data_IF_045068905099
#
_entry.id   IF_045068905099
#
_cell.length_a   1.000
_cell.length_b   1.000
_cell.length_c   1.000
_cell.angle_alpha   90.00
_cell.angle_beta   90.00
_cell.angle_gamma   90.00
#
_symmetry.space_group_name_H-M   'P 1'
#
loop_
_entity.id
_entity.type
_entity.pdbx_description
1 polymer ?
#
# COMPACT_ATOMS: atom_id res chain seq x y z
N UNK A 1 1.60 -9.39 -6.71
CA UNK A 1 1.33 -8.93 -7.63
C UNK A 1 2.37 -8.16 -8.84
N UNK A 2 1.68 -8.00 -10.02
CA UNK A 2 2.78 -8.25 -11.07
C UNK A 2 3.32 -6.38 -10.71
N UNK A 3 4.77 -6.02 -10.93
CA UNK A 3 4.93 -4.59 -10.58
C UNK A 3 5.67 -3.91 -12.09
N UNK A 4 5.18 -2.76 -12.31
CA UNK A 4 6.00 -2.21 -13.83
C UNK A 4 6.96 -0.67 -13.16
N UNK A 5 7.64 -0.78 -12.04
CA UNK A 5 8.18 0.18 -11.79
C UNK A 5 9.38 0.43 -12.33
N UNK A 6 9.68 1.94 -12.91
CA UNK A 6 10.75 2.04 -13.87
C UNK A 6 11.83 1.86 -12.86
N UNK A 7 12.68 1.45 -13.17
CA UNK A 7 14.44 1.38 -13.20
C UNK A 7 14.82 2.19 -12.11
N UNK A 8 14.63 3.38 -12.86
CA UNK A 8 15.14 4.47 -11.93
C UNK A 8 14.67 4.22 -10.51
N UNK A 9 13.31 4.08 -10.40
CA UNK A 9 12.74 4.25 -9.04
C UNK A 9 13.69 3.00 -8.30
N UNK A 10 13.91 1.91 -8.94
CA UNK A 10 14.12 0.79 -8.23
C UNK A 10 15.73 0.68 -7.63
N UNK A 11 16.52 1.78 -8.26
CA UNK A 11 17.72 1.64 -7.71
C UNK A 11 17.77 2.60 -6.15
N UNK A 12 16.84 3.03 -5.86
CA UNK A 12 16.58 3.22 -4.72
C UNK A 12 16.21 2.39 -3.69
N UNK A 13 16.92 1.93 -3.02
CA UNK A 13 16.51 0.95 -1.85
C UNK A 13 15.47 0.66 -1.12
N UNK A 14 14.53 1.88 -0.57
CA UNK A 14 12.88 1.83 -0.18
C UNK A 14 12.34 1.34 -1.03
N UNK A 15 12.56 1.49 -2.40
CA UNK A 15 11.61 1.56 -3.44
C UNK A 15 11.67 -0.16 -3.87
N UNK A 16 12.93 -0.98 -3.95
CA UNK A 16 13.38 -2.09 -3.94
C UNK A 16 12.41 -3.32 -2.81
N UNK A 17 12.71 -2.61 -1.55
CA UNK A 17 11.89 -2.98 -0.65
C UNK A 17 10.49 -3.11 -0.76
N UNK A 18 9.67 -1.86 -0.98
CA UNK A 18 8.47 -1.56 -1.72
C UNK A 18 7.93 -2.88 -2.71
N UNK A 19 9.01 -3.13 -3.50
CA UNK A 19 8.53 -3.55 -4.37
C UNK A 19 8.73 -4.90 -4.62
N UNK A 20 9.35 -5.32 -3.69
CA UNK A 20 9.28 -6.64 -3.26
C UNK A 20 8.30 -7.79 -2.38
N UNK A 21 7.36 -6.28 -1.69
CA UNK A 21 6.40 -6.62 -0.45
C UNK A 21 5.59 -6.30 -1.58
N UNK A 22 5.16 -5.51 -2.33
CA UNK A 22 3.89 -5.36 -3.60
C UNK A 22 3.72 -6.36 -4.21
N UNK A 23 5.41 -7.34 -4.48
CA UNK A 23 5.45 -8.90 -5.72
C UNK A 23 4.48 -10.02 -4.34
N UNK A 24 4.70 -9.86 -3.47
CA UNK A 24 4.19 -10.26 -1.85
C UNK A 24 2.70 -10.79 -2.23
N UNK A 25 2.20 -9.66 -2.04
CA UNK A 25 0.48 -9.41 -2.10
C UNK A 25 -0.13 -9.68 -3.64
N UNK A 26 -1.16 -11.03 -3.22
CA UNK A 26 -1.94 -11.90 -4.37
C UNK A 26 -3.47 -10.97 -4.51
N UNK A 27 -3.51 -9.43 -3.54
CA UNK A 27 -4.78 -8.83 -3.79
C UNK A 27 -5.70 -9.49 -4.01
N UNK A 28 -6.26 -10.25 -2.30
CA UNK A 28 -6.93 -11.15 -2.40
C UNK A 28 -7.99 -10.31 -1.39
N UNK A 29 -7.74 -9.65 -0.93
CA UNK A 29 -8.40 -8.68 0.08
C UNK A 29 -9.03 -9.44 1.48
N UNK A 30 -8.22 -10.32 1.80
CA UNK A 30 -8.49 -11.18 2.88
C UNK A 30 -8.00 -9.85 4.34
N UNK A 31 -7.47 -8.87 4.07
CA UNK A 31 -6.97 -7.80 4.94
C UNK A 31 -7.87 -6.58 5.22
N UNK A 32 -8.68 -6.26 4.34
CA UNK A 32 -9.69 -5.76 4.62
C UNK A 32 -11.05 -5.58 5.29
N UNK A 33 -11.17 -7.23 5.79
CA UNK A 33 -12.23 -7.25 7.25
C UNK A 33 -11.80 -6.96 8.42
N UNK A 34 -10.32 -6.98 8.66
CA UNK A 34 -9.43 -6.17 9.68
C UNK A 34 -9.30 -5.02 9.77
N UNK A 35 -9.24 -4.06 8.46
CA UNK A 35 -9.15 -2.68 8.85
C UNK A 35 -10.65 -1.76 9.30
N UNK A 36 -10.21 -0.92 10.48
CA UNK A 36 -11.14 -0.07 10.72
C UNK A 36 -11.30 1.06 9.81
N UNK A 37 -10.97 1.54 9.06
CA UNK A 37 -10.95 2.50 8.12
C UNK A 37 -12.13 1.60 7.07
N UNK A 38 -11.71 0.95 6.44
CA UNK A 38 -12.13 -0.23 5.86
C UNK A 38 -13.92 -0.34 5.96
N UNK A 39 -14.09 -0.52 7.47
CA UNK A 39 -15.61 -1.03 8.00
C UNK A 39 -15.83 -0.22 8.17
N UNK A 40 -15.21 0.96 8.81
CA UNK A 40 -16.42 2.74 8.49
C UNK A 40 -16.86 3.18 7.25
N UNK A 41 -15.81 2.60 6.60
CA UNK A 41 -16.99 4.09 5.34
C UNK A 41 -17.25 2.74 3.92
N UNK A 42 -16.26 1.62 4.03
CA UNK A 42 -17.01 0.30 2.20
C UNK A 42 -15.95 1.14 1.85
N UNK A 43 -15.12 2.16 1.81
CA UNK A 43 -14.38 2.30 0.56
C UNK A 43 -13.28 1.84 0.58
N UNK A 44 -12.83 1.36 -0.62
CA UNK A 44 -11.58 0.46 -0.85
C UNK A 44 -10.65 0.94 -0.96
N UNK A 45 -10.71 2.28 -1.17
CA UNK A 45 -9.02 2.78 -0.89
C UNK A 45 -8.64 3.60 0.66
N UNK A 46 -10.13 2.93 1.57
CA UNK A 46 -9.78 3.06 2.79
C UNK A 46 -9.17 1.76 3.31
N UNK A 47 -8.76 0.72 2.68
CA UNK A 47 -8.40 -0.75 3.21
C UNK A 47 -7.15 -0.89 2.52
N UNK A 48 -6.28 -1.95 3.20
CA UNK A 48 -5.11 -2.36 3.34
C UNK A 48 -5.02 -2.38 1.88
N UNK A 49 -5.63 -3.42 0.83
CA UNK A 49 -5.46 -3.63 -0.14
C UNK A 49 -5.92 -2.53 -1.35
N UNK A 50 -6.88 -1.52 -0.89
CA UNK A 50 -6.65 -0.54 -2.00
C UNK A 50 -5.64 0.54 -1.28
N UNK A 51 -5.43 0.67 -0.50
CA UNK A 51 -3.69 1.36 -0.49
C UNK A 51 -2.61 0.36 -1.29
N UNK A 52 -2.54 -0.48 -1.08
CA UNK A 52 -1.14 -1.13 -1.96
C UNK A 52 -1.10 -1.22 -2.94
N UNK A 53 -2.40 -1.23 -3.61
CA UNK A 53 -2.56 -0.89 -4.71
C UNK A 53 -2.11 0.61 -5.41
N UNK A 54 -3.20 1.43 -4.71
CA UNK A 54 -3.27 2.97 -4.70
C UNK A 54 -0.99 3.51 -4.52
N UNK A 55 -0.20 2.86 -3.64
CA UNK A 55 1.35 3.25 -3.58
C UNK A 55 2.01 2.15 -5.07
N UNK A 56 1.66 1.14 -5.41
CA UNK A 56 1.89 0.38 -6.81
C UNK A 56 1.73 1.64 -7.78
N UNK A 57 0.28 1.55 -7.76
CA UNK A 57 0.05 2.91 -9.20
C UNK A 57 0.76 3.94 -8.77
N UNK A 58 1.32 4.56 -8.13
CA UNK A 58 1.66 6.06 -7.86
C UNK A 58 3.86 5.55 -7.88
N UNK A 59 4.07 4.24 -7.67
CA UNK A 59 5.51 4.01 -7.79
C UNK A 59 5.37 4.00 -9.40
N UNK A 60 4.25 3.38 -10.00
CA UNK A 60 4.66 2.97 -11.47
C UNK A 60 4.16 4.24 -12.29
N UNK A 61 3.53 5.15 -11.87
CA UNK A 61 3.41 6.73 -12.52
C UNK A 61 2.00 6.37 -13.07
N UNK A 62 1.57 5.63 -12.74
CA UNK A 62 0.19 5.68 -13.59
C UNK A 62 -0.92 6.51 -12.60
N UNK A 63 -0.51 6.96 -11.50
CA UNK A 63 -1.71 8.12 -10.77
C UNK A 63 -0.77 9.10 -10.21
N UNK A 64 -1.45 10.23 -10.06
CA UNK A 64 -0.54 11.50 -9.62
C UNK A 64 -0.64 11.61 -7.95
N UNK A 65 0.19 11.93 -7.58
CA UNK A 65 0.33 12.27 -5.93
C UNK A 65 -0.82 13.34 -5.63
N UNK A 66 -2.11 13.44 -5.30
CA UNK A 66 -2.71 14.59 -4.82
C UNK A 66 -2.95 14.77 -3.63
N UNK A 67 -4.00 15.55 -3.45
CA UNK A 67 -4.15 15.37 -1.53
C UNK A 67 -5.19 14.44 -1.31
N UNK A 68 -5.90 13.91 -2.53
CA UNK A 68 -6.53 12.80 -1.94
C UNK A 68 -6.10 11.68 -1.81
N UNK A 69 -4.94 11.30 -2.67
CA UNK A 69 -3.74 9.82 -2.55
C UNK A 69 -2.94 10.40 -0.86
N UNK A 70 -3.14 11.21 -0.96
CA UNK A 70 -2.14 11.40 0.84
C UNK A 70 -2.94 11.26 1.57
N UNK A 71 -4.13 11.56 1.69
CA UNK A 71 -5.55 11.14 2.30
C UNK A 71 -5.95 9.98 2.59
N UNK A 72 -5.97 9.45 1.36
CA UNK A 72 -5.91 7.86 1.69
C UNK A 72 -4.69 7.13 2.30
N UNK A 73 -3.58 7.49 2.38
CA UNK A 73 -2.85 6.85 2.93
C UNK A 73 -2.39 7.56 4.57
N UNK A 74 -2.50 8.64 4.63
CA UNK A 74 -2.98 9.19 5.52
C UNK A 74 -4.05 8.89 7.21
N UNK A 75 -5.36 8.41 6.41
CA UNK A 75 -6.18 7.97 7.41
C UNK A 75 -5.91 6.74 8.07
N UNK A 76 -4.76 5.65 7.44
CA UNK A 76 -4.40 4.54 7.83
C UNK A 76 -3.79 4.92 9.79
N UNK A 77 -4.53 3.95 10.11
CA UNK A 77 -4.15 4.00 11.83
C UNK A 77 -3.19 3.86 12.44
N UNK A 78 -2.29 3.11 11.67
CA UNK A 78 -1.11 1.77 11.35
C UNK A 78 -1.37 0.77 12.78
N UNK A 79 -2.33 0.24 13.01
CA UNK A 79 -2.69 -0.77 13.69
C UNK A 79 -1.28 -2.28 13.27
N UNK A 80 -1.41 -2.41 11.61
CA UNK A 80 -1.46 -3.73 11.43
C UNK A 80 -1.48 -4.65 11.50
N UNK A 81 -3.29 -4.54 11.68
CA UNK A 81 -3.91 -5.89 12.08
C UNK A 81 -3.94 -6.43 10.57
N UNK A 82 -4.30 -5.98 9.20
CA UNK A 82 -4.07 -6.66 8.03
C UNK A 82 -2.55 -7.13 7.65
N UNK A 83 -1.62 -6.67 8.09
CA UNK A 83 -0.49 -7.45 8.06
C UNK A 83 -0.55 -9.06 9.27
N UNK A 84 -0.94 -8.93 10.08
CA UNK A 84 -1.07 -10.20 11.15
C UNK A 84 -2.19 -11.28 10.39
N UNK A 85 -3.10 -10.89 9.66
CA UNK A 85 -3.66 -11.57 8.77
C UNK A 85 -3.93 -11.75 7.46
N UNK A 86 -2.34 -11.10 7.14
CA UNK A 86 -2.34 -12.00 5.28
C UNK A 86 -2.04 -13.16 5.75
N UNK A 87 -2.51 -14.02 4.64
CA UNK A 87 -2.54 -15.38 4.57
C UNK A 87 -0.82 -15.42 3.38
N UNK A 88 -0.58 -14.18 2.95
CA UNK A 88 0.94 -14.63 2.02
C UNK A 88 2.07 -13.41 2.32
N UNK A 89 1.65 -13.15 3.57
CA UNK A 89 2.79 -12.51 4.54
C UNK A 89 3.37 -11.24 4.02
N UNK A 90 2.58 -10.22 3.68
CA UNK A 90 2.77 -9.11 2.90
C UNK A 90 3.11 -8.32 4.29
N UNK A 91 4.41 -7.90 4.14
CA UNK A 91 4.97 -7.02 5.54
C UNK A 91 4.19 -5.54 4.92
N UNK A 92 2.87 -4.81 5.38
CA UNK A 92 2.30 -4.02 5.27
C UNK A 92 2.97 -2.61 5.59
N UNK A 93 3.94 -2.90 7.12
CA UNK A 93 4.31 -1.83 7.63
C UNK A 93 5.44 -0.95 6.81
N UNK A 94 6.66 -2.17 5.89
CA UNK A 94 7.28 -1.54 5.05
C UNK A 94 6.95 -0.64 4.05
N UNK A 95 5.82 -0.96 3.64
CA UNK A 95 5.36 0.22 2.74
C UNK A 95 4.78 0.60 3.50
N UNK A 96 4.00 1.41 4.07
CA UNK A 96 3.54 2.43 4.84
C UNK A 96 5.22 3.42 4.99
N UNK A 97 5.85 2.92 5.77
CA UNK A 97 7.22 3.48 6.00
C UNK A 97 7.44 4.40 4.66
N UNK A 98 7.73 3.38 3.65
CA UNK A 98 8.20 4.32 2.41
C UNK A 98 7.41 4.97 1.80
N UNK A 99 5.88 4.74 2.05
CA UNK A 99 4.84 5.56 1.05
C UNK A 99 4.69 6.96 1.95
N UNK A 100 4.75 7.15 2.83
CA UNK A 100 4.45 8.25 4.06
C UNK A 100 5.12 9.16 3.96
N UNK A 101 6.43 9.15 3.77
CA UNK A 101 7.82 10.03 3.07
C UNK A 101 7.92 10.64 1.98
N UNK A 102 7.12 10.00 1.33
CA UNK A 102 7.42 9.79 -0.69
C UNK A 102 6.01 10.91 -1.06
N UNK A 103 4.91 10.26 0.09
CA UNK A 103 3.49 11.31 -0.71
C UNK A 103 3.25 12.38 0.64
N UNK A 104 3.64 12.36 1.67
CA UNK A 104 3.71 13.78 2.29
C UNK A 104 5.06 15.13 1.76
#
# INVERSE_FOLDING_TARGET
MRTFIPEQLLRESGVAVAESVLRTCVHCGFCNATCPTYQLSGNELEGPRGRIYLIKSVLEGEVEVTAKTVAHIDSCLGCLACETTCPSGVTYSHLLEEARPRLD
#
